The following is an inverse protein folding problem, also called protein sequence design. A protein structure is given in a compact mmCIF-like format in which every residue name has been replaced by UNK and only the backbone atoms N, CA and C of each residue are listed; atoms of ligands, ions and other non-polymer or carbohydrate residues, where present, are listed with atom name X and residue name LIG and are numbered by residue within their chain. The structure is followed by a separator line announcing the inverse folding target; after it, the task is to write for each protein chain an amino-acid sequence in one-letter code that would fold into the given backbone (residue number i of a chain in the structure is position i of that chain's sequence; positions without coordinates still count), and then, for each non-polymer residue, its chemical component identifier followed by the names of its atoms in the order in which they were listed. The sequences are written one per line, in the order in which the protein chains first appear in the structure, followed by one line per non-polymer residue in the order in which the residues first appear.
data_IF_709347775480
#
_entry.id   IF_709347775480
#
_cell.length_a   1.000
_cell.length_b   1.000
_cell.length_c   1.000
_cell.angle_alpha   90.00
_cell.angle_beta   90.00
_cell.angle_gamma   90.00
#
_symmetry.space_group_name_H-M   'P 1'
#
loop_
_entity.id
_entity.type
_entity.pdbx_description
1 polymer ?
#
# COMPACT_ATOMS: atom_id res chain seq x y z
N UNK A 1 6.81 9.02 21.83
CA UNK A 1 8.22 9.92 21.09
C UNK A 1 8.59 8.96 19.91
N UNK A 2 8.42 8.86 18.66
CA UNK A 2 8.00 7.86 17.20
C UNK A 2 9.45 8.85 17.23
N UNK A 3 10.84 8.18 17.28
CA UNK A 3 12.24 8.45 16.54
C UNK A 3 11.83 9.31 15.16
N UNK A 4 12.83 10.35 14.60
CA UNK A 4 13.26 10.68 13.66
C UNK A 4 12.17 10.03 12.25
N UNK A 5 11.10 10.01 11.84
CA UNK A 5 10.60 9.65 10.88
C UNK A 5 10.61 10.57 9.71
N UNK A 6 11.78 10.77 8.91
CA UNK A 6 12.08 11.76 7.92
C UNK A 6 12.40 11.04 6.85
N UNK A 7 11.84 9.35 6.55
CA UNK A 7 11.99 8.61 5.69
C UNK A 7 10.50 8.69 4.91
N UNK A 8 10.70 8.56 3.18
CA UNK A 8 9.40 8.37 2.53
C UNK A 8 9.01 6.88 2.75
N UNK A 9 7.72 6.59 2.56
CA UNK A 9 7.03 5.73 2.33
C UNK A 9 7.22 4.71 0.74
N UNK A 10 7.60 5.44 0.21
CA UNK A 10 8.04 5.09 -1.32
C UNK A 10 8.73 4.06 -1.63
N UNK A 11 9.53 3.61 -0.69
CA UNK A 11 10.79 2.24 -0.94
C UNK A 11 9.67 1.38 -0.67
N UNK A 12 8.65 1.46 0.54
CA UNK A 12 7.84 0.49 0.96
C UNK A 12 6.72 0.35 -0.16
N UNK A 13 6.48 1.36 -0.74
CA UNK A 13 5.20 1.26 -2.23
C UNK A 13 5.65 0.25 -3.13
N UNK A 14 7.40 0.49 -3.43
CA UNK A 14 7.95 0.18 -4.38
C UNK A 14 7.88 -1.61 -4.44
N UNK A 15 8.02 -1.95 -3.48
CA UNK A 15 8.49 -3.42 -2.29
C UNK A 15 7.16 -4.32 -2.73
N UNK A 16 5.77 -3.35 -2.31
CA UNK A 16 4.68 -3.82 -2.44
C UNK A 16 4.12 -4.28 -3.83
N UNK A 17 4.54 -3.18 -4.86
CA UNK A 17 4.40 -3.94 -5.90
C UNK A 17 5.02 -5.21 -6.41
N UNK A 18 6.71 -5.43 -5.81
CA UNK A 18 7.26 -6.74 -6.30
C UNK A 18 6.43 -8.00 -5.47
N UNK A 19 6.02 -7.73 -4.39
CA UNK A 19 5.42 -8.67 -3.38
C UNK A 19 4.22 -8.83 -3.74
N UNK A 20 3.28 -7.87 -4.36
CA UNK A 20 1.84 -8.44 -5.27
C UNK A 20 1.87 -9.47 -6.34
N UNK A 21 3.10 -9.30 -7.24
CA UNK A 21 3.78 -9.85 -8.20
C UNK A 21 4.05 -11.48 -7.81
N UNK A 22 4.48 -11.63 -6.65
CA UNK A 22 4.95 -13.03 -5.97
C UNK A 22 3.76 -13.21 -4.82
N UNK A 23 2.07 -12.75 -5.29
CA UNK A 23 0.81 -13.41 -4.45
C UNK A 23 1.11 -13.43 -2.98
N UNK A 24 2.01 -12.32 -2.76
CA UNK A 24 2.13 -12.31 -0.66
C UNK A 24 2.03 -10.22 -0.47
N UNK A 25 1.41 -9.40 -1.15
CA UNK A 25 0.85 -8.42 -1.28
C UNK A 25 0.19 -8.06 0.00
N UNK A 26 -0.93 -8.76 0.42
CA UNK A 26 -1.14 -8.76 1.93
C UNK A 26 -0.70 -8.94 2.64
N UNK A 27 0.38 -9.50 3.04
CA UNK A 27 1.41 -10.19 3.63
C UNK A 27 2.55 -9.49 4.34
N UNK A 28 2.82 -8.68 3.10
CA UNK A 28 3.66 -7.91 3.09
C UNK A 28 2.82 -6.29 3.58
N UNK A 29 1.71 -6.05 2.99
CA UNK A 29 1.16 -5.09 3.62
C UNK A 29 0.64 -4.75 5.19
N UNK A 30 0.68 -5.98 5.74
CA UNK A 30 0.28 -6.34 7.28
C UNK A 30 1.51 -6.18 7.63
N UNK A 31 2.55 -6.44 7.63
CA UNK A 31 4.05 -6.46 8.04
C UNK A 31 4.56 -5.24 8.46
N UNK A 32 4.50 -4.86 6.89
CA UNK A 32 4.82 -2.81 7.13
C UNK A 32 4.31 -1.92 7.88
N UNK A 33 2.84 -2.12 7.55
CA UNK A 33 1.74 -1.79 8.68
C UNK A 33 2.40 -2.08 10.24
N UNK A 34 2.78 -3.20 10.65
CA UNK A 34 2.93 -3.92 12.24
C UNK A 34 4.42 -2.78 12.42
N UNK A 35 5.57 -3.32 11.39
CA UNK A 35 6.60 -2.95 11.63
C UNK A 35 6.21 -0.69 11.79
N UNK A 36 5.79 -0.22 11.38
CA UNK A 36 5.60 1.00 11.15
C UNK A 36 4.96 1.25 12.30
N UNK A 37 3.62 1.24 12.69
CA UNK A 37 2.51 1.75 13.77
C UNK A 37 2.71 0.94 15.10
N UNK A 38 3.44 -0.40 14.95
CA UNK A 38 3.48 -1.12 16.37
C UNK A 38 4.54 -1.42 16.64
N UNK A 39 5.58 -1.49 16.18
CA UNK A 39 7.22 -1.42 16.45
C UNK A 39 7.93 -0.50 16.00
N UNK A 40 7.59 0.59 16.06
CA UNK A 40 8.24 1.84 15.39
C UNK A 40 9.86 2.02 14.56
N UNK A 41 9.52 0.94 13.49
CA UNK A 41 10.57 0.76 12.84
C UNK A 41 10.30 2.04 11.28
N UNK A 42 11.78 2.18 10.92
CA UNK A 42 11.90 3.06 9.90
C UNK A 42 11.66 2.15 8.65
N UNK A 43 10.18 2.24 7.90
CA UNK A 43 9.86 2.33 6.54
C UNK A 43 10.38 2.67 5.51
N UNK A 44 11.79 3.33 5.46
CA UNK A 44 12.68 3.80 4.65
C UNK A 44 13.49 3.29 4.70
N UNK A 45 14.50 2.69 5.46
CA UNK A 45 15.48 1.86 5.37
C UNK A 45 15.38 -0.01 4.72
N UNK A 46 15.69 0.19 3.97
CA UNK A 46 15.92 -1.18 2.51
C UNK A 46 16.15 -2.47 3.35
N UNK A 47 16.93 -2.19 4.78
CA UNK A 47 17.19 -2.89 5.41
C UNK A 47 16.29 -3.65 5.92
N UNK A 48 15.70 -2.75 6.25
CA UNK A 48 14.22 -3.24 7.29
C UNK A 48 13.52 -3.83 6.54
N UNK A 49 12.89 -3.26 5.15
CA UNK A 49 12.22 -3.82 4.29
C UNK A 49 12.48 -5.01 4.02
N UNK A 50 13.74 -5.08 3.70
CA UNK A 50 13.98 -6.88 3.01
C UNK A 50 14.49 -7.73 4.20
N UNK A 51 13.92 -7.54 5.98
CA UNK A 51 14.19 -8.26 6.54
C UNK A 51 12.57 -8.83 7.01
N UNK A 52 11.79 -7.96 6.70
CA UNK A 52 9.92 -8.25 5.98
C UNK A 52 9.63 -8.75 5.40
N UNK A 53 10.56 -8.45 4.37
CA UNK A 53 9.97 -9.50 2.77
C UNK A 53 10.96 -11.20 3.07
N UNK A 54 12.11 -11.30 3.77
CA UNK A 54 12.53 -12.47 3.98
C UNK A 54 11.13 -13.39 5.31
N UNK A 55 11.07 -12.25 5.94
CA UNK A 55 10.05 -13.26 7.10
C UNK A 55 8.79 -13.49 6.64
N UNK A 56 8.45 -12.98 5.58
CA UNK A 56 7.06 -13.17 4.64
C UNK A 56 7.19 -14.37 4.01
N UNK A 57 8.65 -14.86 3.37
CA UNK A 57 8.70 -15.87 2.63
C UNK A 57 9.39 -15.10 1.02
N UNK A 58 9.93 -13.74 0.73
CA UNK A 58 10.35 -13.76 -0.70
C UNK A 58 11.77 -13.67 -0.63
N UNK A 59 12.34 -13.69 -1.44
CA UNK A 59 13.90 -13.99 -1.58
C UNK A 59 14.45 -12.38 -0.79
N UNK A 60 15.38 -12.16 0.14
CA UNK A 60 15.99 -11.00 0.46
C UNK A 60 16.50 -10.23 -0.47
N UNK A 61 17.85 -10.83 -1.31
CA UNK A 61 18.28 -10.64 -2.41
C UNK A 61 17.36 -9.62 -3.73
N UNK A 62 16.61 -10.61 -3.95
CA UNK A 62 15.68 -10.37 -5.08
C UNK A 62 14.86 -9.14 -4.93
N UNK A 63 14.78 -9.35 -3.25
CA UNK A 63 13.64 -8.18 -3.03
C UNK A 63 14.36 -6.90 -3.08
N UNK A 64 15.60 -6.55 -2.69
CA UNK A 64 16.57 -5.49 -2.95
C UNK A 64 16.97 -5.24 -4.20
N UNK A 65 16.74 -5.96 -4.74
CA UNK A 65 17.19 -5.54 -6.38
C UNK A 65 16.04 -4.67 -7.12
N UNK A 66 14.46 -5.74 -6.47
CA UNK A 66 13.65 -4.82 -6.97
C UNK A 66 13.33 -3.79 -6.64
N UNK A 67 13.61 -3.39 -5.35
CA UNK A 67 13.99 -1.66 -5.19
C UNK A 67 14.78 -0.70 -6.03
N UNK A 68 15.45 -1.20 -6.70
CA UNK A 68 16.44 -0.38 -7.75
C UNK A 68 15.46 -0.63 -8.77
N UNK A 69 14.47 -1.23 -9.25
CA UNK A 69 13.61 -1.61 -10.64
C UNK A 69 12.91 -0.20 -10.84
N UNK A 70 13.12 0.55 -11.73
CA UNK A 70 12.44 1.65 -12.58
C UNK A 70 10.88 1.14 -12.66
N UNK A 71 10.73 -0.28 -13.30
CA UNK A 71 9.14 -0.36 -13.51
C UNK A 71 8.21 -0.41 -12.32
N UNK A 72 8.96 -0.84 -11.19
CA UNK A 72 8.24 -0.92 -10.19
C UNK A 72 7.60 0.69 -9.54
N UNK A 73 8.50 1.61 -9.75
CA UNK A 73 8.02 2.47 -8.91
C UNK A 73 7.40 3.47 -10.18
N UNK A 74 7.59 3.03 -11.38
CA UNK A 74 6.81 3.62 -12.56
C UNK A 74 4.98 2.99 -12.23
N UNK A 75 4.83 2.07 -11.69
CA UNK A 75 3.78 1.05 -11.20
C UNK A 75 3.42 2.17 -9.88
N UNK A 76 3.81 2.47 -8.82
CA UNK A 76 3.05 3.27 -8.17
C UNK A 76 3.30 4.65 -8.15
N UNK A 77 3.76 5.30 -9.20
CA UNK A 77 3.59 6.31 -9.92
C UNK A 77 2.21 6.08 -10.67
N UNK A 78 1.33 5.22 -11.70
CA UNK A 78 0.80 5.00 -12.41
C UNK A 78 -0.52 5.00 -11.31
N UNK A 79 -0.47 4.14 -10.37
CA UNK A 79 -1.43 4.39 -9.18
C UNK A 79 -1.43 5.41 -8.72
N UNK A 80 -1.00 6.51 -8.28
CA UNK A 80 -1.04 7.56 -7.62
C UNK A 80 -1.56 8.55 -8.58
N UNK A 81 -1.30 8.61 -10.05
CA UNK A 81 -1.78 9.10 -11.12
C UNK A 81 -3.44 8.53 -11.21
N UNK A 82 -3.52 7.49 -11.29
CA UNK A 82 -5.00 7.06 -11.51
C UNK A 82 -6.02 7.51 -9.81
N UNK A 83 -4.99 7.57 -8.87
CA UNK A 83 -5.59 7.73 -7.46
C UNK A 83 -6.16 9.50 -8.11
N UNK A 84 -5.59 10.53 -8.45
CA UNK A 84 -5.40 11.95 -8.83
C UNK A 84 -6.52 12.22 -9.72
N UNK A 85 -6.56 11.08 -10.86
CA UNK A 85 -8.04 10.97 -11.76
C UNK A 85 -9.49 10.94 -11.38
N UNK A 86 -9.26 10.19 -10.40
CA UNK A 86 -10.61 9.89 -9.08
C UNK A 86 -11.22 11.14 -8.40
N UNK A 87 -10.24 12.10 -8.51
CA UNK A 87 -10.12 13.28 -7.36
C UNK A 87 -10.04 12.79 -6.36
N UNK A 88 -8.86 11.94 -5.55
CA UNK A 88 -8.61 11.94 -4.45
C UNK A 88 -7.83 12.71 -4.28
N UNK A 89 -7.68 13.41 -2.91
CA UNK A 89 -6.59 13.85 -2.14
C UNK A 89 -6.24 14.06 -0.94
N UNK A 90 -6.42 12.53 -0.85
CA UNK A 90 -5.75 11.79 0.60
C UNK A 90 -6.17 10.62 0.90
N UNK A 91 -6.20 9.55 1.62
CA UNK A 91 -6.40 7.91 2.01
C UNK A 91 -6.76 8.15 3.44
N UNK A 92 -7.49 7.26 3.58
CA UNK A 92 -7.89 5.70 3.38
C UNK A 92 -9.10 6.23 2.31
N UNK A 93 -9.22 5.30 1.10
CA UNK A 93 -10.16 5.95 0.37
C UNK A 93 -10.68 4.15 -0.74
N UNK A 94 -11.75 4.69 -0.67
CA UNK A 94 -12.42 3.15 -1.44
C UNK A 94 -13.52 3.61 -2.93
N UNK A 95 -13.27 2.86 -4.16
CA UNK A 95 -13.72 3.60 -5.53
C UNK A 95 -14.61 2.24 -5.80
N UNK A 96 -15.61 2.36 -5.84
CA UNK A 96 -16.63 1.38 -6.11
C UNK A 96 -17.19 1.40 -7.48
N UNK A 97 -16.80 0.44 -8.72
CA UNK A 97 -16.82 0.48 -9.94
C UNK A 97 -16.87 1.79 -10.91
N UNK A 98 -14.99 1.90 -10.29
CA UNK A 98 -14.81 3.46 -11.00
C UNK A 98 -15.74 4.80 -10.83
N UNK A 99 -16.95 4.61 -10.32
CA UNK A 99 -17.90 5.49 -10.48
C UNK A 99 -18.34 6.48 -8.70
N UNK A 100 -18.31 5.40 -7.73
CA UNK A 100 -18.65 5.98 -6.46
C UNK A 100 -17.43 6.05 -5.82
N UNK A 101 -17.05 7.23 -5.02
CA UNK A 101 -15.76 7.59 -4.29
C UNK A 101 -16.08 7.47 -2.66
N UNK A 102 -15.93 6.72 -1.69
CA UNK A 102 -15.54 6.49 -0.56
C UNK A 102 -14.30 7.35 0.01
N UNK A 103 -14.41 8.30 0.44
CA UNK A 103 -13.21 8.95 1.15
C UNK A 103 -13.63 8.83 2.76
N UNK A 104 -12.14 8.35 2.96
CA UNK A 104 -11.83 8.64 4.78
C UNK A 104 -12.38 7.18 5.35
N UNK A 105 -11.70 6.70 6.32
CA UNK A 105 -12.11 5.46 7.29
C UNK A 105 -13.61 5.36 7.60
N UNK A 106 -14.56 5.13 6.76
CA UNK A 106 -15.97 5.23 7.24
C UNK A 106 -16.09 4.29 7.69
N UNK A 107 -17.11 4.37 9.14
CA UNK A 107 -18.17 3.23 9.60
C UNK A 107 -18.22 1.68 8.93
N UNK A 108 -18.38 1.17 9.31
CA UNK A 108 -18.97 -0.66 8.11
C UNK A 108 -20.64 0.00 7.87
N UNK A 109 -21.28 0.39 8.32
CA UNK A 109 -22.73 0.42 8.24
C UNK A 109 -22.55 1.46 7.24
N UNK A 110 -21.77 2.44 6.83
CA UNK A 110 -21.41 3.50 5.61
C UNK A 110 -21.24 2.54 4.36
N UNK A 111 -20.44 1.84 4.47
CA UNK A 111 -19.54 1.13 3.54
C UNK A 111 -20.46 -0.09 3.00
N UNK A 112 -21.51 -0.98 4.11
CA UNK A 112 -22.82 -1.43 3.45
C UNK A 112 -23.76 -1.20 2.66
N UNK A 113 -24.12 0.22 2.98
CA UNK A 113 -25.07 1.35 1.93
C UNK A 113 -24.53 1.44 0.46
N UNK A 114 -22.94 1.98 0.82
CA UNK A 114 -22.71 2.04 -0.44
C UNK A 114 -23.00 1.01 -1.68
N UNK A 115 -22.48 -0.32 -0.96
CA UNK A 115 -22.30 -1.64 -1.89
C UNK A 115 -23.96 -1.83 -2.29
N UNK A 116 -24.50 -1.91 -1.23
CA UNK A 116 -25.97 -1.92 -1.38
C UNK A 116 -26.87 -1.23 -2.87
N UNK A 117 -26.45 0.54 -2.50
CA UNK A 117 -26.82 1.29 -3.55
C UNK A 117 -25.96 0.82 -4.91
N UNK A 118 -24.37 0.59 -5.10
CA UNK A 118 -23.74 0.01 -6.43
C UNK A 118 -24.52 -1.02 -7.00
N UNK A 119 -24.98 -2.11 -5.83
CA UNK A 119 -25.49 -3.17 -6.29
C UNK A 119 -26.82 -3.24 -7.26
N UNK A 120 -27.91 -2.35 -6.61
CA UNK A 120 -29.28 -1.72 -7.43
C UNK A 120 -29.47 -1.03 -8.17
N UNK A 121 -27.70 -0.49 -8.80
CA UNK A 121 -27.91 0.82 -10.08
C UNK A 121 -26.96 -0.11 -11.21
N UNK A 122 -26.51 -1.52 -11.35
CA UNK A 122 -26.09 -2.26 -12.01
C UNK A 122 -27.60 -3.13 -12.36
#
# INVERSE_FOLDING_TARGET
NPGKMDGTSRAALVGAKYAEGAGLGDAYHDAVFRAYWQQAQDISDRGVLADIADQIGLDRAAFLAALDDTAYDDDVQADVDLAHSYGLGGVPALVFQDKYLVSGAQPYETLVRVTEQVSAES
#
